data_IF_247359100785
#
_entry.id   IF_247359100785
#
_cell.length_a   1.000
_cell.length_b   1.000
_cell.length_c   1.000
_cell.angle_alpha   90.00
_cell.angle_beta   90.00
_cell.angle_gamma   90.00
#
_symmetry.space_group_name_H-M   'P 1'
#
loop_
_entity.id
_entity.type
_entity.pdbx_description
1 polymer ?
#
# COMPACT_ATOMS: atom_id res chain seq x y z
N UNK A 1 28.51 -8.18 -24.48
CA UNK A 1 28.37 -6.75 -25.07
C UNK A 1 27.81 -6.03 -23.70
N UNK A 2 28.76 -5.28 -23.54
CA UNK A 2 28.43 -4.35 -22.16
C UNK A 2 27.00 -3.76 -22.61
N UNK A 3 25.93 -3.65 -21.65
CA UNK A 3 24.92 -2.93 -21.93
C UNK A 3 25.21 -1.63 -20.49
N UNK A 4 25.72 -1.04 -20.21
CA UNK A 4 26.10 -0.19 -19.43
C UNK A 4 25.22 1.10 -19.94
N UNK A 5 24.15 1.41 -18.72
CA UNK A 5 22.87 2.39 -18.61
C UNK A 5 23.37 4.08 -18.60
N UNK A 6 22.97 4.36 -19.51
CA UNK A 6 23.52 5.88 -20.76
C UNK A 6 23.64 7.06 -19.42
N UNK A 7 23.10 6.66 -18.25
CA UNK A 7 23.78 7.95 -17.29
C UNK A 7 24.57 7.31 -16.31
N UNK A 8 25.41 6.15 -16.44
CA UNK A 8 26.45 5.82 -15.12
C UNK A 8 27.66 6.70 -15.66
N UNK A 9 27.97 6.65 -17.06
CA UNK A 9 29.38 7.72 -17.79
C UNK A 9 29.70 8.74 -17.49
N UNK A 10 28.30 9.87 -17.40
CA UNK A 10 28.16 11.15 -17.74
C UNK A 10 28.28 11.78 -16.28
N UNK A 11 29.26 12.67 -16.08
CA UNK A 11 29.69 13.18 -14.86
C UNK A 11 28.04 14.36 -14.63
N UNK A 12 27.60 14.69 -13.51
CA UNK A 12 26.59 15.03 -12.96
C UNK A 12 26.17 16.08 -13.79
N UNK A 13 27.05 16.96 -13.75
CA UNK A 13 27.21 18.43 -14.00
C UNK A 13 26.61 18.62 -15.80
N UNK A 14 26.71 17.55 -16.38
CA UNK A 14 27.07 17.21 -17.98
C UNK A 14 25.65 16.70 -18.50
N UNK A 15 24.84 16.36 -17.27
CA UNK A 15 23.26 15.46 -17.34
C UNK A 15 22.81 17.07 -17.80
N UNK A 16 22.11 17.01 -18.67
CA UNK A 16 20.90 18.25 -19.15
C UNK A 16 19.85 17.52 -19.03
N UNK A 17 18.99 17.94 -18.12
CA UNK A 17 17.37 17.50 -17.78
C UNK A 17 16.63 17.98 -18.99
N UNK A 18 15.91 16.71 -19.09
CA UNK A 18 14.62 16.41 -20.36
C UNK A 18 13.61 17.81 -19.61
N UNK A 19 13.15 18.44 -19.82
CA UNK A 19 12.46 19.31 -19.33
C UNK A 19 10.92 18.47 -18.80
N UNK A 20 10.51 17.74 -20.56
CA UNK A 20 9.32 17.80 -20.25
C UNK A 20 9.12 16.11 -19.55
N UNK A 21 10.49 15.60 -18.89
CA UNK A 21 10.13 14.25 -18.20
C UNK A 21 10.47 14.51 -16.87
N UNK A 22 10.84 15.85 -16.03
CA UNK A 22 11.15 16.07 -14.84
C UNK A 22 10.05 16.41 -14.22
N UNK A 23 9.69 15.65 -12.65
CA UNK A 23 8.99 15.46 -11.33
C UNK A 23 9.24 16.30 -10.57
N UNK A 24 8.31 17.07 -9.94
CA UNK A 24 8.36 17.94 -8.94
C UNK A 24 9.18 16.81 -7.57
N UNK A 25 9.88 16.94 -6.60
CA UNK A 25 10.40 16.62 -5.98
C UNK A 25 9.85 16.81 -4.70
N UNK A 26 9.41 16.25 -3.64
CA UNK A 26 9.07 16.02 -2.24
C UNK A 26 10.02 17.09 -1.65
N UNK A 27 9.25 18.13 -1.01
CA UNK A 27 10.02 19.57 -0.58
C UNK A 27 10.12 18.91 1.38
N UNK A 28 10.28 18.82 2.26
CA UNK A 28 10.10 18.55 3.65
C UNK A 28 9.69 20.17 4.08
N UNK A 29 8.87 20.24 4.68
CA UNK A 29 8.54 21.42 5.32
C UNK A 29 9.50 22.28 6.41
N UNK A 30 10.02 23.14 6.09
CA UNK A 30 10.82 23.67 7.52
C UNK A 30 10.46 25.03 7.47
N UNK A 31 10.10 25.41 9.10
CA UNK A 31 9.90 26.60 9.53
C UNK A 31 10.08 27.72 8.98
N UNK A 32 11.23 28.20 8.09
CA UNK A 32 11.59 29.48 7.39
C UNK A 32 11.03 28.94 5.99
N UNK A 33 10.61 28.26 5.49
CA UNK A 33 10.12 27.54 4.36
C UNK A 33 9.17 28.16 3.44
N UNK A 34 8.80 29.57 2.73
CA UNK A 34 7.10 29.51 2.22
C UNK A 34 6.95 29.24 1.14
N UNK A 35 5.61 28.26 1.16
CA UNK A 35 5.44 28.04 -0.26
C UNK A 35 4.40 28.99 -1.16
N UNK A 36 5.30 29.70 -1.79
CA UNK A 36 4.85 30.37 -2.92
C UNK A 36 3.61 29.03 -4.30
N UNK A 37 2.39 30.29 -4.70
CA UNK A 37 1.31 29.34 -5.54
C UNK A 37 1.78 29.11 -6.36
N UNK A 38 2.82 29.41 -7.05
CA UNK A 38 3.90 29.41 -8.39
C UNK A 38 4.70 28.07 -8.17
N UNK A 39 4.87 27.76 -7.34
CA UNK A 39 5.95 26.28 -6.53
C UNK A 39 4.34 25.23 -6.42
N UNK A 40 2.91 25.62 -6.82
CA UNK A 40 1.87 24.52 -6.17
C UNK A 40 1.41 24.30 -7.80
N UNK A 41 1.34 22.80 -7.93
CA UNK A 41 1.21 22.51 -9.61
C UNK A 41 -0.56 21.79 -8.74
N UNK A 42 -1.37 22.85 -10.19
CA UNK A 42 -2.84 22.77 -10.16
C UNK A 42 -3.59 21.33 -10.39
N UNK A 43 -4.74 21.00 -10.14
CA UNK A 43 -4.82 19.88 -9.98
C UNK A 43 -4.82 18.91 -11.41
N UNK A 44 -4.91 19.52 -12.27
CA UNK A 44 -5.09 18.65 -13.51
C UNK A 44 -3.39 18.55 -13.88
N UNK A 45 -2.70 19.10 -13.55
CA UNK A 45 -1.28 18.73 -13.32
C UNK A 45 -0.80 17.48 -12.61
N UNK A 46 -1.32 17.56 -11.35
CA UNK A 46 -1.12 16.68 -10.38
C UNK A 46 -1.89 15.29 -11.12
N UNK A 47 -3.26 15.22 -11.94
CA UNK A 47 -3.93 13.86 -12.36
C UNK A 47 -2.79 13.31 -13.63
N UNK A 48 -2.12 14.39 -14.18
CA UNK A 48 -1.00 13.95 -15.64
C UNK A 48 -0.10 13.85 -15.30
N UNK A 49 0.59 14.19 -13.73
CA UNK A 49 1.40 13.87 -13.67
C UNK A 49 1.75 12.59 -12.95
N UNK A 50 0.56 12.04 -12.11
CA UNK A 50 0.00 10.79 -11.45
C UNK A 50 -0.22 9.92 -12.65
N UNK A 51 -0.79 9.71 -13.78
CA UNK A 51 -0.95 8.76 -14.29
C UNK A 51 0.81 8.70 -15.43
N UNK A 52 1.33 9.86 -15.71
CA UNK A 52 2.92 9.58 -16.27
C UNK A 52 3.74 8.82 -15.19
N UNK A 53 3.54 9.34 -13.92
CA UNK A 53 4.55 8.30 -13.11
C UNK A 53 3.77 6.73 -12.59
N UNK A 54 2.48 6.40 -13.13
CA UNK A 54 2.52 5.28 -13.20
C UNK A 54 2.08 4.31 -14.40
N UNK A 55 2.52 5.08 -15.32
CA UNK A 55 3.18 4.89 -16.83
C UNK A 55 4.37 4.39 -16.49
N UNK A 56 5.50 4.82 -16.16
CA UNK A 56 6.78 4.54 -15.83
C UNK A 56 6.75 2.80 -15.40
N UNK A 57 5.94 2.43 -14.41
CA UNK A 57 5.89 0.77 -14.03
C UNK A 57 5.68 -0.09 -14.84
N UNK A 58 5.41 0.37 -16.04
CA UNK A 58 5.26 -0.94 -17.32
C UNK A 58 6.25 -1.04 -17.72
N UNK A 59 7.10 0.37 -18.29
CA UNK A 59 8.19 0.55 -18.85
C UNK A 59 9.52 -0.24 -18.02
N UNK A 60 9.57 -0.16 -16.90
CA UNK A 60 10.69 -0.38 -15.77
C UNK A 60 10.35 -1.85 -15.01
N UNK A 61 9.36 -2.13 -15.49
CA UNK A 61 9.37 -3.88 -14.81
C UNK A 61 10.04 -4.56 -15.61
N UNK A 62 10.68 -4.36 -16.69
CA UNK A 62 11.25 -4.85 -17.72
C UNK A 62 12.79 -4.95 -17.20
N UNK A 63 13.24 -4.16 -16.86
CA UNK A 63 14.55 -3.64 -16.39
C UNK A 63 15.01 -3.96 -15.05
N UNK A 64 14.54 -4.98 -14.28
CA UNK A 64 15.13 -5.03 -12.77
C UNK A 64 15.08 -3.81 -11.75
N UNK A 65 14.66 -2.80 -12.01
CA UNK A 65 15.15 -1.73 -11.80
C UNK A 65 14.23 -1.08 -10.54
N UNK A 66 13.14 -1.97 -10.25
CA UNK A 66 12.23 -1.73 -8.79
C UNK A 66 12.64 -0.76 -8.05
N UNK A 67 13.77 -1.28 -7.60
CA UNK A 67 14.24 -0.29 -5.70
C UNK A 67 14.28 1.23 -6.44
N UNK A 68 14.91 1.86 -7.70
CA UNK A 68 14.92 2.97 -7.95
C UNK A 68 13.31 3.94 -8.45
N UNK A 69 12.95 2.71 -9.27
CA UNK A 69 11.79 2.78 -9.65
C UNK A 69 10.72 3.79 -8.20
N UNK A 70 11.01 2.70 -7.89
CA UNK A 70 9.87 2.44 -6.33
C UNK A 70 10.26 4.16 -5.22
N UNK A 71 11.29 4.18 -4.98
CA UNK A 71 12.07 5.70 -4.41
C UNK A 71 11.67 6.62 -5.31
N UNK A 72 11.83 6.66 -6.63
CA UNK A 72 11.07 7.75 -7.21
C UNK A 72 9.93 8.06 -7.34
N UNK A 73 9.18 7.18 -7.23
CA UNK A 73 7.27 7.41 -7.63
C UNK A 73 6.95 7.81 -6.39
N UNK A 74 7.19 6.93 -4.83
CA UNK A 74 7.15 7.48 -3.91
C UNK A 74 6.89 8.91 -3.53
N UNK A 75 8.33 8.93 -3.75
CA UNK A 75 8.78 10.41 -3.29
C UNK A 75 8.21 11.60 -4.62
N UNK A 76 7.64 11.45 -5.48
CA UNK A 76 6.59 12.12 -6.25
C UNK A 76 5.29 11.73 -6.12
N UNK A 77 4.80 10.94 -5.31
CA UNK A 77 3.73 10.65 -4.87
C UNK A 77 3.53 11.56 -3.38
N UNK A 78 4.56 11.74 -2.33
CA UNK A 78 4.26 12.88 -1.39
C UNK A 78 4.12 14.04 -1.51
N UNK A 79 5.12 14.92 -3.28
CA UNK A 79 5.11 15.78 -3.65
C UNK A 79 3.79 16.33 -3.85
N UNK A 80 3.25 15.42 -4.56
CA UNK A 80 1.84 15.65 -5.10
C UNK A 80 0.73 15.61 -3.70
N UNK A 81 0.95 14.69 -3.04
CA UNK A 81 0.11 14.79 -1.64
C UNK A 81 0.13 16.53 -1.36
N UNK A 82 1.50 17.06 -1.29
CA UNK A 82 1.75 18.14 -0.56
C UNK A 82 1.23 19.16 -1.44
N UNK A 83 0.96 19.44 -2.72
CA UNK A 83 0.67 20.29 -3.51
C UNK A 83 -1.05 20.25 -3.13
N UNK A 84 -1.69 19.06 -3.17
CA UNK A 84 -3.01 18.66 -2.90
C UNK A 84 -3.94 19.11 -1.47
N UNK A 85 -2.51 19.04 -0.51
CA UNK A 85 -2.82 20.02 1.28
C UNK A 85 -2.87 21.78 0.54
N UNK A 86 -2.08 22.39 0.06
CA UNK A 86 -1.90 24.07 -0.03
C UNK A 86 -3.28 24.26 -0.72
N UNK A 87 -3.42 23.47 -1.58
CA UNK A 87 -4.42 23.76 -2.46
C UNK A 87 -5.78 23.92 -1.89
N UNK A 88 -6.19 22.84 -1.18
CA UNK A 88 -7.28 22.76 -0.06
C UNK A 88 -8.13 22.33 -1.34
N UNK A 89 -8.29 21.52 -2.05
CA UNK A 89 -8.85 20.47 -3.40
C UNK A 89 -10.58 20.52 -2.87
N UNK A 90 -11.48 19.89 -4.18
CA UNK A 90 -12.51 19.80 -3.21
C UNK A 90 -12.30 18.18 -3.17
N UNK A 91 -13.33 17.20 -2.08
CA UNK A 91 -13.01 15.74 -1.82
C UNK A 91 -13.46 14.87 -3.17
N UNK A 92 -13.92 15.37 -4.44
CA UNK A 92 -14.21 14.20 -5.38
C UNK A 92 -12.71 14.18 -6.18
N UNK A 93 -11.91 15.56 -5.91
CA UNK A 93 -10.50 15.78 -6.57
C UNK A 93 -9.73 15.38 -5.84
N UNK A 94 -9.70 15.17 -4.94
CA UNK A 94 -8.76 14.52 -3.87
C UNK A 94 -9.13 13.04 -4.11
N UNK A 95 -10.37 11.97 -3.85
CA UNK A 95 -10.41 10.94 -3.91
C UNK A 95 -9.71 10.49 -5.40
N UNK A 96 -10.36 11.41 -6.20
CA UNK A 96 -9.16 10.89 -7.66
C UNK A 96 -8.16 10.98 -7.77
N UNK A 97 -7.26 11.28 -7.07
CA UNK A 97 -6.21 11.55 -7.17
C UNK A 97 -5.30 10.23 -6.24
N UNK A 98 -5.80 10.04 -5.20
CA UNK A 98 -5.60 9.38 -3.75
C UNK A 98 -5.82 7.17 -4.88
N UNK A 99 -6.86 7.18 -5.42
CA UNK A 99 -7.33 6.21 -6.13
C UNK A 99 -6.23 5.51 -6.78
N UNK A 100 -5.53 6.71 -7.54
CA UNK A 100 -4.76 6.22 -8.13
C UNK A 100 -3.58 5.50 -7.63
N UNK A 101 -3.10 6.37 -6.51
CA UNK A 101 -1.81 6.22 -5.62
C UNK A 101 -1.81 5.01 -4.83
N UNK A 102 -2.88 4.86 -4.22
CA UNK A 102 -3.20 3.82 -3.02
C UNK A 102 -3.14 2.40 -3.94
N UNK A 103 -3.61 2.18 -5.20
CA UNK A 103 -2.92 0.51 -5.91
C UNK A 103 -1.22 0.48 -5.37
N UNK A 104 -0.63 1.40 -6.46
CA UNK A 104 0.64 1.32 -6.38
C UNK A 104 1.73 1.04 -4.58
N UNK A 105 1.16 1.87 -3.69
CA UNK A 105 1.15 1.86 -1.98
C UNK A 105 1.28 0.09 -1.96
N UNK A 106 -0.03 -0.34 -2.27
CA UNK A 106 -0.33 -1.77 -1.39
C UNK A 106 0.68 -2.26 -1.87
N UNK A 107 0.63 -2.53 -3.67
CA UNK A 107 1.55 -3.49 -4.44
C UNK A 107 2.99 -3.28 -3.91
N UNK A 108 3.00 -2.06 -4.47
CA UNK A 108 4.78 -1.53 -3.62
C UNK A 108 5.43 -2.11 -2.17
N UNK A 109 4.57 -2.43 -1.17
CA UNK A 109 4.97 -3.17 -0.12
C UNK A 109 5.36 -4.61 0.04
N UNK A 110 4.32 -5.23 -1.02
CA UNK A 110 4.61 -6.47 -0.93
C UNK A 110 5.80 -6.90 -1.84
N UNK A 111 5.59 -6.18 -3.31
CA UNK A 111 6.93 -5.89 -4.28
C UNK A 111 8.47 -6.20 -3.58
N UNK A 112 8.29 -5.24 -2.38
CA UNK A 112 9.58 -4.59 -1.64
C UNK A 112 9.96 -5.98 -0.71
N UNK A 113 9.20 -6.03 0.19
CA UNK A 113 9.13 -7.85 0.78
C UNK A 113 9.73 -8.65 0.42
N UNK A 114 8.84 -9.05 -0.89
CA UNK A 114 9.07 -9.58 -1.62
C UNK A 114 10.62 -10.49 -1.93
N UNK A 115 10.93 -9.19 -2.76
CA UNK A 115 12.48 -8.66 -3.57
C UNK A 115 13.41 -8.55 -2.22
N UNK A 116 13.02 -8.07 -1.20
CA UNK A 116 14.04 -7.77 -0.13
C UNK A 116 14.59 -6.89 -0.54
N UNK A 117 14.32 -5.75 -0.64
CA UNK A 117 15.16 -4.13 -1.48
C UNK A 117 15.73 -3.92 -0.37
N UNK A 118 16.88 -3.59 -0.27
CA UNK A 118 17.78 -3.50 1.02
C UNK A 118 17.84 -1.98 1.70
N UNK A 119 17.16 -1.00 0.58
CA UNK A 119 16.26 0.49 1.22
C UNK A 119 15.33 0.80 1.41
N UNK A 120 14.40 -0.38 1.69
CA UNK A 120 13.03 0.03 1.61
C UNK A 120 12.84 -0.13 2.85
N UNK A 121 12.65 1.25 3.31
CA UNK A 121 11.99 1.85 4.83
C UNK A 121 10.42 1.68 5.33
N UNK A 122 10.35 0.11 5.67
CA UNK A 122 8.54 -0.40 6.14
C UNK A 122 8.09 0.89 6.96
N UNK A 123 8.15 1.49 7.95
CA UNK A 123 7.82 2.31 8.82
C UNK A 123 7.09 3.15 7.91
N UNK A 124 8.52 4.20 6.77
CA UNK A 124 8.22 5.26 6.51
C UNK A 124 6.96 5.25 5.24
N UNK A 125 6.91 3.79 4.32
CA UNK A 125 6.39 3.60 3.79
C UNK A 125 4.81 3.09 4.05
N UNK A 126 4.51 2.47 5.10
CA UNK A 126 3.16 2.11 6.21
C UNK A 126 2.64 3.86 6.56
N UNK A 127 3.57 4.93 6.76
CA UNK A 127 3.13 6.13 7.14
C UNK A 127 2.40 6.94 5.66
N UNK A 128 3.44 7.00 4.92
CA UNK A 128 2.38 7.07 3.34
C UNK A 128 1.54 6.30 3.18
N UNK A 129 1.19 4.91 3.21
CA UNK A 129 0.24 4.69 2.81
C UNK A 129 -1.17 4.79 3.83
N UNK A 130 -0.85 4.70 4.63
CA UNK A 130 -1.56 5.44 5.88
C UNK A 130 -1.99 7.28 6.01
N UNK A 131 -1.07 7.65 5.70
CA UNK A 131 -1.66 8.90 5.25
C UNK A 131 -2.57 9.15 3.84
N UNK A 132 -2.48 8.43 3.15
CA UNK A 132 -2.87 8.52 1.59
C UNK A 132 -4.45 7.77 1.88
N UNK A 133 -4.48 6.72 2.62
CA UNK A 133 -6.04 6.48 3.30
C UNK A 133 -6.80 7.04 4.18
N UNK A 134 -5.98 7.36 4.88
CA UNK A 134 -6.76 8.76 5.86
C UNK A 134 -7.15 9.43 5.07
N UNK A 135 -6.23 10.51 4.03
CA UNK A 135 -7.13 11.61 3.58
C UNK A 135 -8.04 10.97 2.05
N UNK A 136 -8.13 9.80 1.81
CA UNK A 136 -8.65 10.06 0.73
C UNK A 136 -10.04 9.23 1.73
N UNK A 137 -10.27 8.80 2.83
CA UNK A 137 -11.56 8.45 4.11
C UNK A 137 -12.09 9.60 4.72
N UNK A 138 -11.07 10.46 4.41
CA UNK A 138 -11.87 12.10 4.95
C UNK A 138 -12.42 12.68 3.80
N UNK A 139 -11.93 12.60 2.55
CA UNK A 139 -12.54 13.07 1.46
C UNK A 139 -14.18 12.24 1.18
N UNK A 140 -14.20 10.91 1.11
CA UNK A 140 -15.26 10.47 1.04
C UNK A 140 -16.27 10.80 1.78
N UNK A 141 -15.95 11.15 3.58
CA UNK A 141 -16.77 11.41 4.54
C UNK A 141 -17.49 12.57 4.19
N UNK A 142 -16.84 13.48 3.59
CA UNK A 142 -17.13 14.94 2.61
C UNK A 142 -17.99 15.04 1.44
N UNK A 143 -18.62 13.72 1.08
CA UNK A 143 -19.25 13.39 0.06
C UNK A 143 -18.85 13.36 -1.39
N UNK A 144 -17.34 12.71 -1.45
CA UNK A 144 -16.62 12.67 -2.46
C UNK A 144 -16.90 10.98 -3.14
N UNK A 145 -17.31 10.75 -4.44
CA UNK A 145 -17.57 9.42 -4.36
C UNK A 145 -16.46 8.63 -4.84
N UNK A 146 -16.61 7.50 -4.38
CA UNK A 146 -15.15 6.35 -4.53
C UNK A 146 -15.17 5.11 -4.86
N UNK A 147 -14.50 4.23 -5.06
CA UNK A 147 -14.52 3.29 -6.13
C UNK A 147 -14.38 2.22 -4.61
N UNK A 148 -15.69 1.45 -5.00
CA UNK A 148 -15.89 0.10 -4.05
C UNK A 148 -14.16 -0.63 -3.54
N UNK A 149 -13.66 -0.78 -5.22
CA UNK A 149 -12.47 -1.38 -5.10
C UNK A 149 -11.07 -0.73 -3.79
N UNK A 150 -11.39 0.35 -3.89
CA UNK A 150 -10.33 1.17 -2.66
C UNK A 150 -10.97 1.12 -1.38
N UNK A 151 -12.21 0.92 -1.43
CA UNK A 151 -12.68 0.64 -0.13
C UNK A 151 -12.92 -0.44 0.40
N UNK A 152 -12.99 -1.55 -0.52
CA UNK A 152 -12.27 -2.92 0.00
C UNK A 152 -10.96 -2.95 0.46
N UNK A 153 -9.95 -2.58 -0.14
CA UNK A 153 -8.73 -2.10 0.65
C UNK A 153 -8.22 -1.44 1.56
N UNK A 154 -9.03 -0.41 1.87
CA UNK A 154 -9.09 0.48 3.15
C UNK A 154 -9.59 -0.68 4.15
N UNK A 155 -10.73 -1.72 3.99
CA UNK A 155 -11.22 -2.58 5.05
C UNK A 155 -9.82 -3.90 5.44
N UNK A 156 -9.32 -4.24 3.99
CA UNK A 156 -8.52 -5.22 4.51
C UNK A 156 -6.75 -4.79 5.14
N UNK A 157 -7.01 -3.16 4.59
CA UNK A 157 -5.79 -2.56 5.56
C UNK A 157 -5.62 -2.36 6.78
N UNK A 158 -6.64 -1.95 7.29
CA UNK A 158 -7.04 -1.81 8.83
C UNK A 158 -7.96 -2.37 9.04
N UNK A 159 -7.99 -3.80 9.19
CA UNK A 159 -8.57 -5.06 9.41
C UNK A 159 -8.44 -5.06 11.00
N UNK A 160 -7.66 -4.74 11.46
CA UNK A 160 -7.34 -4.56 13.10
C UNK A 160 -7.59 -3.22 13.84
N UNK A 161 -8.23 -2.62 12.78
CA UNK A 161 -8.54 -1.20 13.58
C UNK A 161 -9.85 -1.65 14.16
N UNK A 162 -10.05 -1.40 15.71
CA UNK A 162 -11.24 -1.49 16.29
C UNK A 162 -12.15 -1.07 15.88
N UNK A 163 -12.20 0.38 15.16
CA UNK A 163 -13.72 0.77 14.86
C UNK A 163 -13.94 0.87 12.88
N UNK A 164 -12.97 0.16 12.35
CA UNK A 164 -13.19 -0.41 11.22
C UNK A 164 -14.73 -0.10 10.63
N UNK A 165 -15.57 -0.98 11.25
CA UNK A 165 -16.48 -1.24 10.93
C UNK A 165 -17.74 -0.10 10.72
N UNK A 166 -17.58 0.59 11.87
CA UNK A 166 -18.08 1.80 12.08
C UNK A 166 -17.99 3.07 10.62
N UNK A 167 -16.38 2.62 10.92
CA UNK A 167 -15.74 4.16 9.76
C UNK A 167 -16.55 3.19 8.26
N UNK A 168 -16.71 2.31 7.68
CA UNK A 168 -17.23 1.78 6.94
C UNK A 168 -18.76 2.25 6.53
N UNK A 169 -19.51 1.55 7.81
CA UNK A 169 -21.00 2.12 7.69
C UNK A 169 -21.15 3.91 8.00
N UNK A 170 -20.30 4.28 8.09
CA UNK A 170 -20.27 6.10 8.02
C UNK A 170 -20.32 6.51 6.55
N UNK A 171 -19.73 5.97 5.69
CA UNK A 171 -18.98 6.65 4.02
C UNK A 171 -20.05 5.63 2.83
N UNK A 172 -20.31 4.05 3.33
CA UNK A 172 -20.80 3.39 2.48
C UNK A 172 -22.63 3.55 2.57
N UNK A 173 -23.03 4.32 3.80
CA UNK A 173 -24.33 3.91 3.64
C UNK A 173 -24.88 3.03 3.87
N UNK A 174 -24.29 1.43 4.62
CA UNK A 174 -24.78 0.44 4.86
C UNK A 174 -25.25 0.64 6.07
N UNK A 175 -26.53 0.00 6.89
CA UNK A 175 -27.21 0.07 8.01
C UNK A 175 -26.77 -0.37 9.18
N UNK A 176 -26.26 -1.81 9.02
CA UNK A 176 -25.41 -2.09 10.05
C UNK A 176 -24.13 -3.51 8.74
N UNK A 177 -23.75 -4.57 9.96
CA UNK A 177 -23.21 -5.57 9.41
C UNK A 177 -23.76 -6.69 8.65
N UNK A 178 -24.29 -6.49 7.66
CA UNK A 178 -25.21 -7.24 7.16
C UNK A 178 -24.48 -8.23 6.06
N UNK A 179 -25.37 -9.51 5.58
CA UNK A 179 -25.02 -10.61 4.79
C UNK A 179 -24.84 -10.11 3.50
N UNK A 180 -25.31 -8.60 2.82
CA UNK A 180 -24.57 -7.63 1.90
C UNK A 180 -23.27 -7.15 1.99
N UNK A 181 -23.00 -6.38 3.52
CA UNK A 181 -21.79 -6.06 4.24
C UNK A 181 -21.10 -6.94 3.69
N UNK A 182 -21.25 -8.40 4.29
CA UNK A 182 -20.08 -9.45 4.34
C UNK A 182 -19.43 -9.41 2.89
N UNK A 183 -20.74 -10.28 2.21
CA UNK A 183 -20.52 -9.91 0.70
C UNK A 183 -19.42 -8.88 0.19
N UNK A 184 -19.72 -7.52 0.31
CA UNK A 184 -19.19 -6.90 -0.36
C UNK A 184 -17.81 -6.83 0.21
N UNK A 185 -17.09 -6.76 1.39
CA UNK A 185 -16.14 -7.05 2.27
C UNK A 185 -15.48 -8.08 1.58
N UNK A 186 -16.02 -9.26 1.52
CA UNK A 186 -14.91 -10.37 1.55
C UNK A 186 -14.69 -11.29 0.11
N UNK A 187 -15.80 -10.97 -0.81
CA UNK A 187 -15.55 -11.29 -1.97
C UNK A 187 -14.47 -10.67 -3.06
N UNK A 188 -13.37 -10.78 -2.73
CA UNK A 188 -12.46 -10.26 -3.23
C UNK A 188 -11.57 -10.98 -4.91
N UNK A 189 -11.70 -10.73 -5.64
CA UNK A 189 -10.91 -11.47 -7.07
C UNK A 189 -9.95 -10.45 -7.81
N UNK A 190 -9.52 -9.00 -7.23
CA UNK A 190 -8.25 -8.37 -7.79
C UNK A 190 -7.13 -8.52 -6.72
N UNK A 191 -6.02 -8.38 -7.33
CA UNK A 191 -4.79 -8.84 -6.55
C UNK A 191 -4.32 -8.06 -5.66
N UNK A 192 -4.50 -6.87 -6.18
CA UNK A 192 -3.75 -5.77 -4.65
C UNK A 192 -4.55 -5.53 -3.46
N UNK A 193 -5.72 -5.79 -3.79
CA UNK A 193 -6.78 -6.23 -2.12
C UNK A 193 -6.51 -7.05 -1.43
N UNK A 194 -6.25 -8.22 -2.21
CA UNK A 194 -5.43 -9.18 -1.91
C UNK A 194 -4.35 -8.82 -0.93
N UNK A 195 -3.51 -8.15 -1.62
CA UNK A 195 -2.10 -7.89 -1.31
C UNK A 195 -2.19 -6.79 -0.19
N UNK A 196 -3.43 -5.76 0.06
CA UNK A 196 -3.84 -5.28 1.39
C UNK A 196 -3.94 -5.78 2.75
N UNK A 197 -4.71 -7.18 2.42
CA UNK A 197 -5.07 -8.85 3.80
C UNK A 197 -3.43 -8.82 4.09
N UNK A 198 -2.68 -8.73 2.86
CA UNK A 198 -1.17 -9.33 3.07
C UNK A 198 -0.51 -9.11 4.05
N UNK A 199 -0.78 -7.90 4.67
CA UNK A 199 0.06 -7.30 6.06
C UNK A 199 -0.43 -8.05 7.50
N UNK A 200 -1.63 -8.49 7.68
CA UNK A 200 -2.08 -9.10 8.53
C UNK A 200 -1.91 -10.80 8.98
N UNK A 201 -1.93 -11.29 7.55
CA UNK A 201 -1.67 -12.57 7.31
C UNK A 201 -0.43 -13.18 8.81
N UNK A 202 0.56 -12.47 8.81
CA UNK A 202 1.45 -13.21 10.04
C UNK A 202 1.06 -12.94 11.42
N UNK A 203 0.24 -11.90 11.73
CA UNK A 203 -0.82 -11.91 12.94
C UNK A 203 -1.58 -12.76 12.77
N UNK A 204 -2.82 -13.12 11.86
CA UNK A 204 -3.51 -14.13 11.72
C UNK A 204 -3.13 -15.63 11.97
N UNK A 205 -1.96 -15.82 11.45
CA UNK A 205 -1.30 -17.13 11.48
C UNK A 205 -1.24 -17.74 12.87
N UNK A 206 -0.73 -16.78 13.47
CA UNK A 206 -0.23 -16.59 14.83
C UNK A 206 -1.11 -16.84 15.93
N UNK A 207 -2.52 -15.68 15.45
CA UNK A 207 -3.54 -16.26 16.19
C UNK A 207 -3.90 -17.23 15.92
N UNK A 208 -4.03 -17.68 14.90
CA UNK A 208 -4.97 -19.39 14.39
C UNK A 208 -4.04 -20.14 15.27
N UNK A 209 -2.62 -20.05 15.56
CA UNK A 209 -1.83 -21.25 16.00
C UNK A 209 -1.82 -21.69 17.10
N UNK A 210 -2.04 -20.22 17.79
CA UNK A 210 -2.88 -19.74 19.69
C UNK A 210 -3.69 -20.47 19.70
N UNK A 211 -5.00 -20.54 19.18
CA UNK A 211 -5.82 -20.96 19.07
C UNK A 211 -6.36 -22.26 18.92
N UNK A 212 -5.49 -23.19 17.95
CA UNK A 212 -5.70 -24.75 17.84
C UNK A 212 -4.35 -24.87 19.02
N UNK A 213 -3.47 -24.62 19.39
CA UNK A 213 -2.36 -25.19 20.50
C UNK A 213 -3.55 -24.82 21.69
N UNK A 214 -4.82 -24.34 21.82
CA UNK A 214 -5.23 -24.62 23.22
C UNK A 214 -6.48 -25.75 22.89
N UNK A 215 -7.27 -25.69 21.81
CA UNK A 215 -7.78 -26.61 21.37
C UNK A 215 -7.17 -28.11 21.55
N UNK A 216 -5.55 -28.30 20.59
CA UNK A 216 -4.94 -29.68 20.48
C UNK A 216 -3.64 -29.63 21.66
N UNK A 217 -3.99 -29.22 22.57
CA UNK A 217 -3.28 -29.32 23.71
C UNK A 217 -2.85 -30.18 24.87
N UNK A 218 -4.53 -31.61 24.48
CA UNK A 218 -4.33 -32.45 25.45
C UNK A 218 -4.08 -33.94 25.40
N UNK A 219 -3.58 -34.20 26.21
CA UNK A 219 -2.84 -35.75 26.18
C UNK A 219 -3.45 -36.75 25.38
N UNK A 220 -3.16 -36.74 24.37
CA UNK A 220 -3.21 -38.02 23.02
C UNK A 220 -3.95 -37.61 22.00
N UNK A 221 -3.68 -35.96 21.85
CA UNK A 221 -4.57 -35.44 20.52
C UNK A 221 -3.42 -35.21 19.66
N UNK A 222 -3.07 -35.86 18.08
CA UNK A 222 -2.60 -35.08 17.30
C UNK A 222 -2.54 -33.95 16.56
N UNK A 223 -1.73 -33.24 16.58
CA UNK A 223 -1.46 -31.92 16.26
C UNK A 223 -1.81 -32.01 14.65
N UNK A 224 -3.16 -31.53 13.42
CA UNK A 224 -3.08 -31.66 12.03
C UNK A 224 -2.41 -30.49 11.34
N UNK A 225 -1.43 -31.25 11.15
CA UNK A 225 -0.24 -30.09 10.73
C UNK A 225 -0.86 -30.06 9.24
N UNK A 226 -1.27 -31.30 8.07
CA UNK A 226 -1.27 -31.26 7.11
C UNK A 226 -2.74 -30.08 6.68
N UNK A 227 -3.67 -30.80 7.61
CA UNK A 227 -4.37 -29.26 7.37
C UNK A 227 -4.94 -28.25 7.57
N UNK A 228 -3.48 -27.65 8.70
CA UNK A 228 -2.95 -26.62 9.19
C UNK A 228 -2.43 -26.12 8.09
N UNK A 229 -1.62 -26.92 8.01
CA UNK A 229 -0.92 -25.61 6.61
C UNK A 229 -1.15 -25.33 5.27
N UNK A 230 -2.18 -26.01 4.86
CA UNK A 230 -3.50 -25.44 3.60
C UNK A 230 -4.61 -24.45 4.41
N UNK A 231 -4.83 -24.46 5.37
CA UNK A 231 -6.05 -23.64 5.95
C UNK A 231 -5.27 -22.46 5.86
N UNK A 232 -3.67 -22.74 6.65
CA UNK A 232 -3.42 -20.79 6.81
C UNK A 232 -2.53 -20.48 5.69
N UNK A 233 -2.48 -21.21 4.53
CA UNK A 233 -2.09 -20.89 3.27
C UNK A 233 -0.86 -21.03 3.12
N UNK A 234 0.52 -21.88 3.96
CA UNK A 234 1.34 -22.09 3.77
C UNK A 234 1.74 -22.96 2.28
N UNK A 235 3.42 -22.77 2.17
CA UNK A 235 3.49 -23.18 0.88
C UNK A 235 3.97 -24.55 1.30
N UNK A 236 4.41 -24.97 2.63
CA UNK A 236 5.07 -26.22 2.88
C UNK A 236 4.52 -26.93 4.45
N UNK A 237 4.32 -27.75 4.90
CA UNK A 237 4.75 -27.99 6.77
C UNK A 237 5.60 -27.60 6.95
N UNK A 238 7.32 -27.10 6.15
CA UNK A 238 8.35 -26.89 6.75
C UNK A 238 8.45 -25.50 7.39
N UNK A 239 7.73 -24.57 6.99
CA UNK A 239 7.65 -22.99 7.60
C UNK A 239 6.64 -23.20 8.71
N UNK A 240 5.91 -23.99 8.49
CA UNK A 240 4.64 -24.25 9.84
C UNK A 240 5.26 -24.91 11.34
N UNK A 241 6.13 -26.02 10.63
CA UNK A 241 7.27 -26.45 11.59
C UNK A 241 7.96 -25.89 12.58
N UNK A 242 8.65 -24.90 11.51
CA UNK A 242 9.50 -23.90 12.11
C UNK A 242 9.17 -22.67 13.02
N UNK A 243 7.98 -22.43 12.48
CA UNK A 243 6.68 -21.70 13.40
C UNK A 243 6.23 -22.37 14.73
N UNK A 244 5.86 -23.41 14.43
CA UNK A 244 5.53 -24.25 16.13
C UNK A 244 7.01 -24.00 16.89
N UNK A 245 7.97 -24.83 16.24
CA UNK A 245 9.24 -24.99 17.08
C UNK A 245 9.49 -23.43 17.78
N UNK A 246 9.52 -22.03 17.20
CA UNK A 246 9.84 -21.31 17.50
C UNK A 246 8.66 -20.38 18.44
N UNK A 247 7.40 -20.66 18.31
CA UNK A 247 6.35 -19.69 19.31
C UNK A 247 5.97 -21.03 20.31
N UNK A 248 6.16 -22.47 20.53
CA UNK A 248 6.09 -22.93 21.60
C UNK A 248 6.63 -24.37 22.09
N UNK A 249 7.99 -24.17 21.34
CA UNK A 249 8.97 -25.18 21.99
C UNK A 249 8.82 -26.72 21.42
N UNK A 250 8.09 -27.40 20.87
CA UNK A 250 7.49 -28.49 20.29
C UNK A 250 8.91 -28.74 19.66
#
# INVERSE_FOLDING_TARGET
METATPFASMKRSERKAQGDKMVKEYSRPAADKNVYLEDVRPYEILIITTEYLLGLLDSYQQKNQWQTLYGFISDRFRAIRQDLIVQQLQPQQIIRLLELQIPFYINARKLCEDLKIQNYDKKLHHSETDETFSRWFEASKNGGEFSDKIMKAYVYYYLDKENIVYEIIEVSGFSEASEEFLNFVFDQKVDYIKNALWIHVGTLRLEALETFRLAFGAKGVTFPLDALADLLAFSSIKPLDECLKLLFNL
#
